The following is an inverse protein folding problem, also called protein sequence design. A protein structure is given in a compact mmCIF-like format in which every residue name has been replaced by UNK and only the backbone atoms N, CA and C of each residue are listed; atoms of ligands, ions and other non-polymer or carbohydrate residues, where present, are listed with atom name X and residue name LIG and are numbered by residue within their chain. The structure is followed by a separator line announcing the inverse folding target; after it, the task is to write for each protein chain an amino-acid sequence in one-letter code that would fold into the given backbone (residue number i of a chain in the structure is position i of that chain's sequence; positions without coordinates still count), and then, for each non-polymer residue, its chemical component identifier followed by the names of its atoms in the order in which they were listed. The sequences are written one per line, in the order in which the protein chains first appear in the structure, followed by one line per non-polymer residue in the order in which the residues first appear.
data_IF_698989737903
#
_entry.id   IF_698989737903
#
_cell.length_a   1.000
_cell.length_b   1.000
_cell.length_c   1.000
_cell.angle_alpha   90.00
_cell.angle_beta   90.00
_cell.angle_gamma   90.00
#
_symmetry.space_group_name_H-M   'P 1'
#
loop_
_entity.id
_entity.type
_entity.pdbx_description
1 polymer ?
#
# COMPACT_ATOMS: atom_id res chain seq x y z
N UNK A 1 24.98 8.00 10.95
CA UNK A 1 24.42 7.00 10.76
C UNK A 1 23.61 6.74 9.26
N UNK A 2 23.71 5.65 8.93
CA UNK A 2 22.68 5.23 7.44
C UNK A 2 21.34 4.88 7.80
N UNK A 3 20.75 5.77 7.95
CA UNK A 3 19.14 5.59 8.37
C UNK A 3 18.64 3.94 7.66
N UNK A 4 17.80 3.21 8.66
CA UNK A 4 17.14 2.13 8.36
C UNK A 4 16.25 2.53 7.53
N UNK A 5 15.93 1.79 6.24
CA UNK A 5 14.34 2.28 5.80
C UNK A 5 13.96 0.73 5.30
N UNK A 6 12.45 1.13 5.55
CA UNK A 6 11.71 -0.09 5.39
C UNK A 6 10.57 0.21 4.19
N UNK A 7 10.34 -0.69 3.52
CA UNK A 7 9.65 -1.07 2.44
C UNK A 7 8.04 -1.59 3.09
N UNK A 8 6.99 -0.32 3.30
CA UNK A 8 5.92 -0.39 3.69
C UNK A 8 4.92 -1.28 2.49
N UNK A 9 5.14 -0.66 1.49
CA UNK A 9 4.42 -1.30 0.14
C UNK A 9 4.60 -1.18 -1.06
N UNK A 10 4.22 -1.93 -2.12
CA UNK A 10 4.53 -2.23 -3.30
C UNK A 10 3.29 -1.59 -4.20
N UNK A 11 3.37 -0.94 -5.16
CA UNK A 11 2.53 -0.42 -5.78
C UNK A 11 2.80 -0.93 -7.31
N UNK A 12 1.71 -1.15 -8.08
CA UNK A 12 1.83 -1.45 -9.80
C UNK A 12 0.79 -0.70 -10.12
N UNK A 13 0.37 -0.93 -11.55
CA UNK A 13 -0.37 -0.31 -12.53
C UNK A 13 -1.93 -0.25 -11.81
N UNK A 14 -2.63 0.70 -11.38
CA UNK A 14 -3.87 0.84 -10.66
C UNK A 14 -3.61 1.12 -9.25
N UNK A 15 -2.48 0.96 -8.77
CA UNK A 15 -2.43 1.74 -7.17
C UNK A 15 -2.51 3.19 -7.15
N UNK A 16 -2.68 2.88 -5.83
CA UNK A 16 -2.60 4.42 -5.53
C UNK A 16 -2.28 4.86 -4.13
N UNK A 17 -1.91 6.18 -3.85
CA UNK A 17 -1.12 6.55 -2.68
C UNK A 17 -0.96 8.00 -2.59
N UNK A 18 -0.91 8.47 -1.05
CA UNK A 18 -0.90 10.05 -0.66
C UNK A 18 -2.44 10.45 -0.23
N UNK A 19 -2.74 9.28 0.55
CA UNK A 19 -4.21 9.51 1.72
C UNK A 19 -3.56 10.54 2.53
N UNK A 20 -2.31 10.98 2.79
CA UNK A 20 -2.07 12.19 3.52
C UNK A 20 -3.63 13.09 3.26
N UNK A 21 -4.14 13.50 1.84
CA UNK A 21 -5.02 14.43 1.89
C UNK A 21 -6.46 14.56 2.24
N UNK A 22 -6.20 13.21 3.40
CA UNK A 22 -7.53 13.46 4.25
C UNK A 22 -7.01 13.65 6.06
N UNK A 23 -5.97 14.29 5.98
CA UNK A 23 -5.08 13.95 7.13
C UNK A 23 -4.76 15.83 7.41
N UNK A 24 -5.14 16.72 6.72
CA UNK A 24 -4.41 18.03 6.68
C UNK A 24 -4.10 18.72 7.69
N UNK A 25 -2.84 19.29 7.75
CA UNK A 25 -1.66 19.54 8.39
C UNK A 25 -0.95 18.41 9.06
N UNK A 26 -1.09 17.28 9.06
CA UNK A 26 0.05 16.17 9.06
C UNK A 26 1.13 16.49 8.49
N UNK A 27 2.34 16.22 8.77
CA UNK A 27 3.46 16.33 7.69
C UNK A 27 3.48 14.78 6.55
N UNK A 28 4.19 15.14 5.72
CA UNK A 28 4.33 13.37 4.88
C UNK A 28 5.95 12.98 5.83
N UNK A 29 5.37 11.65 6.03
CA UNK A 29 5.71 10.62 7.21
C UNK A 29 6.61 9.78 5.88
N UNK A 30 5.45 9.71 4.97
CA UNK A 30 6.04 8.17 4.21
C UNK A 30 6.79 8.74 2.28
N UNK A 31 8.14 8.46 1.94
CA UNK A 31 8.41 8.65 0.68
C UNK A 31 7.75 7.76 -0.05
N UNK A 32 7.95 7.59 -1.59
CA UNK A 32 7.77 6.59 -2.42
C UNK A 32 8.81 7.18 -3.28
N UNK A 33 9.24 6.12 -3.76
CA UNK A 33 10.39 5.79 -4.74
C UNK A 33 9.89 4.80 -6.13
N UNK A 34 10.45 5.37 -7.03
CA UNK A 34 9.93 4.38 -8.08
C UNK A 34 10.79 3.80 -8.35
N UNK A 35 10.75 2.01 -8.70
CA UNK A 35 11.56 0.90 -8.87
C UNK A 35 12.11 0.95 -10.43
N UNK A 36 11.36 1.64 -11.70
CA UNK A 36 11.37 1.51 -12.79
C UNK A 36 10.50 2.91 -12.96
N UNK A 37 11.05 3.05 -14.31
CA UNK A 37 9.71 3.96 -15.45
C UNK A 37 8.75 3.70 -15.02
N UNK A 38 8.08 4.33 -14.39
CA UNK A 38 6.67 5.26 -14.55
C UNK A 38 5.65 6.22 -14.78
N UNK A 39 4.98 6.11 -15.15
CA UNK A 39 3.77 7.13 -15.21
C UNK A 39 2.66 7.18 -13.87
N UNK A 40 2.90 8.64 -13.44
CA UNK A 40 1.46 8.98 -12.45
C UNK A 40 0.85 9.98 -12.78
N UNK A 41 -0.76 9.90 -12.33
CA UNK A 41 -1.25 10.73 -12.08
C UNK A 41 -1.63 11.49 -11.03
N UNK A 42 -1.32 12.83 -11.33
CA UNK A 42 -1.34 13.33 -9.89
C UNK A 42 -2.59 14.27 -9.99
N UNK A 43 -3.50 14.12 -8.66
CA UNK A 43 -4.06 15.15 -8.22
C UNK A 43 -4.16 15.43 -6.97
N UNK A 44 -3.74 17.75 -7.18
CA UNK A 44 -3.23 17.95 -5.99
C UNK A 44 -4.58 17.67 -4.83
N UNK A 45 -4.08 17.84 -3.79
CA UNK A 45 -5.01 17.63 -2.63
C UNK A 45 -6.12 18.36 -2.60
N UNK A 46 -6.14 19.83 -2.72
CA UNK A 46 -6.38 20.72 -2.37
C UNK A 46 -8.21 20.64 -3.45
N UNK A 47 -7.47 20.31 -4.74
CA UNK A 47 -8.31 19.93 -5.80
C UNK A 47 -9.14 18.55 -5.73
N UNK A 48 -8.61 17.67 -4.94
CA UNK A 48 -9.35 16.63 -4.76
C UNK A 48 -10.21 16.82 -3.48
N UNK A 49 -10.04 17.08 -2.56
CA UNK A 49 -11.22 17.99 -1.75
C UNK A 49 -12.01 18.53 -2.66
N UNK A 50 -12.09 19.33 -2.97
CA UNK A 50 -12.98 20.01 -3.95
C UNK A 50 -14.22 19.38 -4.96
N UNK A 51 -13.15 18.23 -5.85
CA UNK A 51 -14.04 17.54 -6.12
C UNK A 51 -14.85 16.39 -5.26
N UNK A 52 -14.03 16.35 -4.09
CA UNK A 52 -15.37 15.58 -2.98
C UNK A 52 -16.49 16.11 -2.64
N UNK A 53 -16.24 17.59 -2.31
CA UNK A 53 -17.03 18.24 -2.05
C UNK A 53 -18.33 18.46 -2.90
N UNK A 54 -17.88 18.54 -4.50
CA UNK A 54 -18.81 18.63 -5.63
C UNK A 54 -19.48 17.37 -6.17
N UNK A 55 -18.92 15.81 -5.45
CA UNK A 55 -19.52 14.63 -5.89
C UNK A 55 -19.50 14.09 -4.33
N UNK A 56 -20.11 14.01 -3.62
CA UNK A 56 -20.37 13.48 -2.04
C UNK A 56 -20.52 12.29 -2.26
N UNK A 57 -21.20 12.02 -3.80
CA UNK A 57 -21.00 9.93 -3.58
C UNK A 57 -20.38 9.45 -4.05
N UNK A 58 -19.13 10.19 -4.08
CA UNK A 58 -17.80 9.43 -3.80
C UNK A 58 -17.07 9.37 -3.18
N UNK A 59 -17.59 9.88 -1.52
CA UNK A 59 -17.03 9.16 -0.15
C UNK A 59 -17.35 7.62 0.23
N UNK A 60 -18.02 7.15 -0.30
CA UNK A 60 -18.09 5.79 0.09
C UNK A 60 -17.20 4.83 -0.49
N UNK A 61 -17.04 5.02 -1.72
CA UNK A 61 -15.73 4.25 -2.62
C UNK A 61 -14.39 4.53 -1.89
N UNK A 62 -14.33 5.93 -1.75
CA UNK A 62 -13.03 6.48 -0.86
C UNK A 62 -12.81 5.86 0.72
N UNK A 63 -13.84 5.66 1.36
CA UNK A 63 -13.92 4.81 2.59
C UNK A 63 -13.95 3.53 2.65
N UNK A 64 -14.16 2.79 1.57
CA UNK A 64 -13.75 1.83 0.99
C UNK A 64 -12.54 0.99 1.07
N UNK A 65 -11.39 2.18 0.27
CA UNK A 65 -10.11 2.45 -0.46
C UNK A 65 -9.11 2.94 0.63
N UNK A 66 -9.86 3.38 1.93
CA UNK A 66 -9.24 3.64 2.59
C UNK A 66 -9.30 2.57 4.31
N UNK A 67 -10.59 2.29 4.11
CA UNK A 67 -10.64 0.58 5.15
C UNK A 67 -9.91 -0.15 4.54
N UNK A 68 -9.91 -0.81 3.17
CA UNK A 68 -8.91 -1.67 2.99
C UNK A 68 -7.54 -1.96 3.45
N UNK A 69 -6.79 -0.15 2.98
CA UNK A 69 -6.00 -0.63 3.47
C UNK A 69 -5.66 -0.54 5.00
N UNK A 70 -6.41 0.32 5.95
CA UNK A 70 -5.97 0.35 7.35
C UNK A 70 -6.01 -1.07 7.55
N UNK A 71 -7.18 -2.27 7.41
CA UNK A 71 -6.77 -3.96 7.64
C UNK A 71 -5.52 -4.28 7.11
N UNK A 72 -5.62 -3.97 6.11
CA UNK A 72 -4.27 -4.32 5.53
C UNK A 72 -3.00 -3.99 6.05
N UNK A 73 -2.79 -3.22 6.85
CA UNK A 73 -2.08 -2.43 7.25
C UNK A 73 -1.61 -3.27 9.23
N UNK A 74 -3.24 -3.40 9.42
CA UNK A 74 -3.61 -4.31 10.80
C UNK A 74 -2.78 -5.78 10.51
N UNK A 75 -3.27 -6.25 9.82
CA UNK A 75 -3.01 -7.74 9.14
C UNK A 75 -1.64 -7.65 9.44
N UNK A 76 -0.51 -7.17 9.02
CA UNK A 76 1.17 -6.74 8.62
C UNK A 76 1.21 -6.76 9.69
N UNK A 77 0.89 -5.84 11.01
CA UNK A 77 0.90 -5.53 12.10
C UNK A 77 0.69 -6.86 12.79
N UNK A 78 -0.12 -7.71 12.76
CA UNK A 78 -0.63 -8.86 13.72
C UNK A 78 0.48 -9.59 12.79
N UNK A 79 0.49 -10.47 11.68
CA UNK A 79 1.65 -11.05 11.46
C UNK A 79 3.03 -10.90 11.95
N UNK A 80 3.26 -10.22 12.23
CA UNK A 80 5.12 -9.44 12.57
C UNK A 80 4.76 -10.02 14.02
N UNK A 81 3.71 -9.92 14.78
CA UNK A 81 3.35 -10.15 16.10
C UNK A 81 3.55 -11.94 16.93
N UNK A 82 2.78 -12.19 15.78
CA UNK A 82 2.66 -13.18 15.93
C UNK A 82 2.72 -14.95 15.27
N UNK A 83 3.20 -14.60 14.36
CA UNK A 83 3.90 -15.03 13.42
C UNK A 83 5.37 -15.83 13.20
N UNK A 84 5.89 -17.12 12.69
CA UNK A 84 6.97 -17.56 12.40
C UNK A 84 7.10 -16.87 10.57
N UNK A 85 8.62 -16.79 10.65
CA UNK A 85 9.29 -16.20 9.34
C UNK A 85 8.55 -16.38 7.58
N UNK A 86 8.26 -17.98 8.11
CA UNK A 86 7.83 -18.55 7.07
C UNK A 86 6.24 -17.92 6.69
N UNK A 87 5.62 -17.97 7.58
CA UNK A 87 4.20 -17.74 7.10
C UNK A 87 4.46 -16.15 6.97
N UNK A 88 5.12 -15.40 7.72
CA UNK A 88 5.26 -14.04 6.70
C UNK A 88 5.21 -13.92 6.11
N UNK A 89 6.21 -14.80 5.45
CA UNK A 89 6.74 -14.55 4.14
C UNK A 89 5.16 -14.70 3.28
N UNK A 90 4.54 -15.44 3.34
CA UNK A 90 3.56 -16.45 2.33
C UNK A 90 2.54 -14.79 2.51
N UNK A 91 2.11 -14.99 3.74
CA UNK A 91 0.96 -13.78 4.26
C UNK A 91 1.80 -12.31 3.33
N UNK A 92 2.60 -12.00 3.21
CA UNK A 92 3.28 -10.76 2.59
C UNK A 92 3.09 -11.23 1.06
N UNK A 93 3.27 -12.09 0.33
CA UNK A 93 3.13 -11.95 -0.99
C UNK A 93 1.90 -12.15 -1.24
N UNK A 94 0.67 -12.67 -0.70
CA UNK A 94 -0.90 -12.75 -0.43
C UNK A 94 -1.17 -11.34 -0.51
N UNK A 95 -0.82 -10.73 0.35
CA UNK A 95 -0.89 -9.27 0.27
C UNK A 95 -0.31 -8.67 -1.03
N UNK A 96 0.76 -8.39 -1.25
CA UNK A 96 1.33 -8.05 -2.53
C UNK A 96 0.49 -8.58 -3.76
N UNK A 97 0.18 -9.85 -3.85
CA UNK A 97 -1.08 -9.96 -5.03
C UNK A 97 -2.16 -9.48 -4.92
N UNK A 98 -3.03 -9.15 -3.85
CA UNK A 98 -3.85 -8.33 -3.50
C UNK A 98 -3.89 -6.99 -4.52
N UNK A 99 -2.71 -6.25 -3.94
CA UNK A 99 -2.90 -4.97 -4.46
C UNK A 99 -2.11 -5.30 -6.10
N UNK A 100 -1.17 -6.10 -6.32
CA UNK A 100 -0.86 -5.78 -7.58
C UNK A 100 -1.74 -5.86 -8.66
N UNK A 101 -3.14 -6.98 -8.45
CA UNK A 101 -4.05 -7.52 -8.83
C UNK A 101 -5.17 -6.52 -8.52
N UNK A 102 -5.10 -5.73 -7.82
CA UNK A 102 -6.60 -4.76 -7.49
C UNK A 102 -7.83 -5.72 -7.01
N UNK A 103 -7.26 -6.97 -6.73
CA UNK A 103 -8.53 -7.60 -6.62
C UNK A 103 -8.01 -8.84 -5.02
N UNK A 104 -9.42 -9.23 -4.64
CA UNK A 104 -9.24 -10.25 -3.45
C UNK A 104 -8.80 -11.78 -4.17
N UNK A 105 -7.68 -12.39 -3.37
CA UNK A 105 -7.14 -13.82 -3.48
C UNK A 105 -8.46 -14.34 -3.98
N UNK A 106 -7.87 -15.68 -5.09
CA UNK A 106 -8.60 -16.56 -4.84
C UNK A 106 -7.96 -17.83 -5.34
N UNK A 107 -8.66 -18.82 -5.97
CA UNK A 107 -7.83 -20.03 -5.60
C UNK A 107 -6.82 -20.35 -6.98
N UNK A 108 -7.27 -19.08 -7.90
CA UNK A 108 -6.37 -18.87 -9.37
C UNK A 108 -4.60 -18.48 -8.82
N UNK A 109 -4.16 -19.31 -9.81
CA UNK A 109 -2.53 -18.40 -9.81
C UNK A 109 -3.05 -17.38 -9.89
N UNK A 110 -1.87 -16.57 -9.56
CA UNK A 110 -1.38 -15.62 -9.69
C UNK A 110 0.16 -14.87 -9.99
N UNK A 111 0.91 -14.02 -10.56
CA UNK A 111 2.58 -13.77 -10.48
C UNK A 111 2.24 -12.43 -9.86
N UNK A 112 3.30 -12.90 -8.55
CA UNK A 112 3.89 -11.57 -8.00
C UNK A 112 4.87 -10.78 -8.21
N UNK A 113 4.93 -9.66 -8.75
CA UNK A 113 6.04 -8.86 -9.27
C UNK A 113 7.01 -8.62 -7.81
N UNK A 114 8.10 -9.41 -7.20
CA UNK A 114 8.53 -8.60 -6.42
C UNK A 114 10.36 -9.56 -6.43
N UNK A 115 11.02 -8.86 -5.47
CA UNK A 115 12.39 -9.66 -5.45
C UNK A 115 12.52 -9.95 -3.85
N UNK A 116 13.60 -10.85 -3.42
CA UNK A 116 13.93 -11.15 -2.54
C UNK A 116 14.27 -9.92 -1.40
N UNK A 117 14.85 -8.92 -2.03
CA UNK A 117 15.07 -7.82 -1.37
C UNK A 117 13.84 -7.26 -0.86
N UNK A 118 12.96 -7.16 -1.96
CA UNK A 118 11.83 -6.31 -1.67
C UNK A 118 11.41 -6.85 -0.02
N UNK A 119 10.91 -8.67 0.04
CA UNK A 119 10.20 -8.91 0.93
C UNK A 119 11.03 -9.22 2.04
N UNK A 120 12.66 -9.12 2.06
CA UNK A 120 13.26 -8.59 3.58
C UNK A 120 13.23 -7.41 4.25
N UNK A 121 13.18 -6.18 3.25
CA UNK A 121 13.04 -4.91 3.45
C UNK A 121 11.57 -4.80 4.13
N UNK A 122 10.35 -5.36 3.16
CA UNK A 122 8.77 -5.02 4.08
C UNK A 122 9.57 -6.18 5.26
N UNK A 123 9.79 -6.79 6.43
CA UNK A 123 10.36 -7.59 6.97
C UNK A 123 11.00 -6.90 7.92
N UNK A 124 11.51 -6.00 7.68
CA UNK A 124 12.64 -5.91 8.57
C UNK A 124 13.61 -6.61 8.48
N UNK A 125 13.79 -7.29 8.02
CA UNK A 125 15.03 -8.13 7.01
C UNK A 125 16.40 -7.47 6.98
N UNK A 126 17.53 -7.39 7.24
CA UNK A 126 18.83 -7.23 6.51
C UNK A 126 20.14 -8.28 6.43
#
# INVERSE_FOLDING_TARGET
SKGKEVTLMIFETGGWFGDNVFSPGMPRIFGATAHTDVTLLELPGDKFRQLLAKYPQSYPVILDLLSRRLWSAISVIEDDAIRGIEERIGRRLLLLAEYQHNRPISAQSCVVKVTREHIANMMGLT
#
